data_IF_930749002094
#
_entry.id   IF_930749002094
#
_cell.length_a   1.000
_cell.length_b   1.000
_cell.length_c   1.000
_cell.angle_alpha   90.00
_cell.angle_beta   90.00
_cell.angle_gamma   90.00
#
_symmetry.space_group_name_H-M   'P 1'
#
loop_
_entity.id
_entity.type
_entity.pdbx_description
1 polymer ?
#
# COMPACT_ATOMS: atom_id res chain seq x y z
N UNK A 1 -8.05 4.70 -12.00
CA UNK A 1 -8.58 4.54 -10.78
C UNK A 1 -6.97 3.60 -10.77
N UNK A 2 -5.93 3.98 -10.01
CA UNK A 2 -4.69 3.83 -9.12
C UNK A 2 -5.02 2.67 -8.94
N UNK A 3 -3.66 1.30 -9.79
CA UNK A 3 -4.22 -0.07 -8.66
C UNK A 3 -2.54 -0.02 -7.90
N UNK A 4 -2.04 -0.09 -7.42
CA UNK A 4 -0.93 -0.46 -6.43
C UNK A 4 -0.71 -1.58 -5.77
N UNK A 5 -0.16 -3.18 -6.10
CA UNK A 5 0.60 -3.45 -5.33
C UNK A 5 1.97 -3.47 -4.70
N UNK A 6 1.97 -3.84 -3.24
CA UNK A 6 2.84 -3.89 -1.97
C UNK A 6 2.86 -5.23 -1.85
N UNK A 7 4.21 -5.68 -2.02
CA UNK A 7 4.76 -7.00 -1.41
C UNK A 7 5.53 -6.28 -0.66
N UNK A 8 5.65 -7.19 0.59
CA UNK A 8 6.17 -7.26 1.89
C UNK A 8 6.66 -8.87 2.09
N UNK A 9 7.65 -9.10 2.67
CA UNK A 9 8.04 -10.06 3.73
C UNK A 9 7.47 -9.63 4.80
N UNK A 10 6.78 -11.34 5.32
CA UNK A 10 6.34 -11.89 6.59
C UNK A 10 7.10 -11.63 7.73
N UNK A 11 7.77 -10.59 8.30
CA UNK A 11 8.43 -10.35 9.36
C UNK A 11 7.54 -9.67 10.53
N UNK A 12 6.11 -10.01 10.56
CA UNK A 12 5.78 -9.91 11.78
C UNK A 12 5.19 -8.36 11.69
N UNK A 13 4.82 -7.78 10.70
CA UNK A 13 4.31 -6.12 10.40
C UNK A 13 3.27 -6.42 10.77
N UNK A 14 2.78 -5.26 12.12
CA UNK A 14 1.23 -5.01 12.31
C UNK A 14 0.36 -4.60 11.44
N UNK A 15 -1.01 -4.52 12.09
CA UNK A 15 -1.69 -3.74 11.15
C UNK A 15 -1.95 -2.68 11.25
N UNK A 16 -1.34 -1.86 11.76
CA UNK A 16 -1.27 -0.35 12.00
C UNK A 16 -0.31 0.74 11.14
N UNK A 17 0.75 -0.85 11.08
CA UNK A 17 1.75 -0.41 10.09
C UNK A 17 1.30 -0.43 8.64
N UNK A 18 0.89 -1.50 8.24
CA UNK A 18 0.02 -1.69 6.82
C UNK A 18 -1.10 -0.12 6.84
N UNK A 19 -1.74 -0.34 7.69
CA UNK A 19 -2.70 1.05 7.60
C UNK A 19 -2.22 2.46 7.18
N UNK A 20 -0.77 2.62 7.78
CA UNK A 20 -0.23 3.40 7.25
C UNK A 20 0.59 3.28 6.58
N UNK A 21 0.81 2.92 6.16
CA UNK A 21 1.11 2.26 4.31
C UNK A 21 0.29 2.26 3.12
N UNK A 22 -0.95 2.02 3.38
CA UNK A 22 -2.02 2.64 2.99
C UNK A 22 -2.20 4.22 2.30
N UNK A 23 -2.14 4.65 3.65
CA UNK A 23 -2.85 6.26 3.90
C UNK A 23 -1.35 6.60 3.20
N UNK A 24 -0.51 6.63 3.47
CA UNK A 24 0.98 7.75 2.76
C UNK A 24 0.72 7.47 1.26
N UNK A 25 0.78 5.81 0.51
CA UNK A 25 0.52 5.69 -0.86
C UNK A 25 -0.79 6.78 -1.31
N UNK A 26 -2.03 6.31 -0.77
CA UNK A 26 -2.92 7.53 -1.07
C UNK A 26 -2.81 8.43 -1.67
N UNK A 27 -1.83 9.22 0.10
CA UNK A 27 -1.58 11.07 -0.10
C UNK A 27 -0.97 11.15 -0.93
N UNK A 28 0.50 10.25 -1.44
CA UNK A 28 1.15 10.21 -2.66
C UNK A 28 0.53 10.33 -3.92
N UNK A 29 -0.45 9.67 -4.34
CA UNK A 29 -1.20 9.36 -5.55
C UNK A 29 -2.42 10.59 -5.66
N UNK A 30 -2.54 11.63 -4.37
CA UNK A 30 -3.46 12.48 -4.72
C UNK A 30 -2.42 13.69 -4.68
N UNK A 31 -1.45 13.84 -4.06
CA UNK A 31 -0.68 15.22 -4.44
C UNK A 31 0.20 15.16 -5.73
N UNK A 32 0.97 13.91 -6.03
CA UNK A 32 1.85 13.91 -7.39
C UNK A 32 0.53 13.65 -8.50
N UNK A 33 0.03 12.69 -8.83
CA UNK A 33 -1.42 12.56 -9.75
C UNK A 33 -2.51 13.56 -9.98
N UNK A 34 -3.17 14.45 -8.49
CA UNK A 34 -4.37 14.80 -8.46
C UNK A 34 -5.34 13.72 -8.68
N UNK A 35 -5.08 12.95 -8.11
CA UNK A 35 -5.97 11.20 -8.56
C UNK A 35 -7.09 11.11 -7.07
N UNK A 36 -8.38 10.92 -7.29
CA UNK A 36 -9.18 11.32 -5.78
C UNK A 36 -8.76 10.09 -5.11
N UNK A 37 -8.81 9.37 -3.92
CA UNK A 37 -8.60 8.66 -2.68
C UNK A 37 -9.85 7.35 -2.98
N UNK A 38 -10.97 7.85 -3.61
CA UNK A 38 -11.72 6.61 -3.23
C UNK A 38 -11.68 6.04 -4.64
N UNK A 39 -10.68 6.05 -5.61
CA UNK A 39 -10.92 5.51 -6.77
C UNK A 39 -9.31 4.70 -6.46
N UNK A 40 -8.73 4.90 -5.65
CA UNK A 40 -7.15 3.76 -5.39
C UNK A 40 -7.47 2.58 -4.47
N UNK A 41 -7.26 1.45 -5.70
CA UNK A 41 -7.45 0.08 -4.67
C UNK A 41 -5.46 -0.17 -4.71
N UNK A 42 -5.54 -0.66 -3.79
CA UNK A 42 -4.14 -1.16 -2.99
C UNK A 42 -4.26 -2.58 -2.73
N UNK A 43 -3.28 -3.48 -2.72
CA UNK A 43 -3.73 -4.67 -2.15
C UNK A 43 -2.27 -5.00 -1.34
N UNK A 44 -1.85 -5.64 -0.35
CA UNK A 44 -0.97 -5.81 0.60
C UNK A 44 -0.38 -7.02 0.88
N UNK A 45 0.26 -7.75 -0.36
CA UNK A 45 0.35 -8.81 -0.17
C UNK A 45 1.72 -9.32 0.60
N UNK A 46 1.88 -10.38 1.67
CA UNK A 46 2.87 -10.99 2.10
C UNK A 46 3.40 -12.16 2.02
N UNK A 47 4.62 -11.78 1.43
CA UNK A 47 5.25 -13.22 0.69
C UNK A 47 6.40 -13.48 1.54
N UNK A 48 6.26 -14.99 1.22
CA UNK A 48 7.87 -15.92 2.14
C UNK A 48 8.91 -15.22 1.72
N UNK A 49 9.77 -14.90 2.34
CA UNK A 49 11.36 -14.70 2.15
C UNK A 49 12.08 -15.76 1.47
N UNK A 50 12.57 -15.31 0.10
CA UNK A 50 13.03 -16.65 -0.92
C UNK A 50 14.62 -16.54 -0.07
N UNK A 51 14.24 -18.36 0.79
CA UNK A 51 15.53 -18.38 1.03
C UNK A 51 16.34 -19.23 0.21
#
# INVERSE_FOLDING_TARGET
>A
MPYVHVRITKDGVPDSQKRQIVEEITQTLVRVLGKKPKHTHIIIDEIEPAN
#
